data_IF_476984466380
#
_entry.id   IF_476984466380
#
_cell.length_a   1.000
_cell.length_b   1.000
_cell.length_c   1.000
_cell.angle_alpha   90.00
_cell.angle_beta   90.00
_cell.angle_gamma   90.00
#
_symmetry.space_group_name_H-M   'P 1'
#
loop_
_entity.id
_entity.type
_entity.pdbx_description
1 polymer ?
#
# COMPACT_ATOMS: atom_id res chain seq x y z
N UNK A 1 -24.05 4.37 -7.41
CA UNK A 1 -22.78 4.79 -6.44
C UNK A 1 -22.91 3.40 -4.92
N UNK A 2 -23.75 2.30 -5.41
CA UNK A 2 -23.77 1.37 -3.79
C UNK A 2 -22.67 0.37 -4.07
N UNK A 3 -21.58 0.71 -4.52
CA UNK A 3 -20.75 -0.38 -4.95
C UNK A 3 -19.52 -0.76 -3.90
N UNK A 4 -19.09 0.45 -3.60
CA UNK A 4 -17.47 0.93 -2.86
C UNK A 4 -17.49 0.19 -1.31
N UNK A 5 -18.45 0.29 -0.23
CA UNK A 5 -18.29 0.09 0.56
C UNK A 5 -17.67 -1.19 1.01
N UNK A 6 -17.91 -2.47 0.27
CA UNK A 6 -17.54 -3.39 0.61
C UNK A 6 -16.17 -4.09 0.31
N UNK A 7 -15.02 -2.86 -0.22
CA UNK A 7 -13.65 -2.84 -0.44
C UNK A 7 -12.55 -2.91 0.78
N UNK A 8 -13.32 -2.69 2.11
CA UNK A 8 -12.73 -1.96 2.97
C UNK A 8 -12.21 -3.17 4.08
N UNK A 9 -13.05 -4.39 4.06
CA UNK A 9 -13.17 -5.85 4.78
C UNK A 9 -12.02 -6.43 4.94
N UNK A 10 -10.83 -6.16 4.26
CA UNK A 10 -9.77 -6.66 4.33
C UNK A 10 -8.89 -6.39 5.15
N UNK A 11 -8.99 -5.46 6.20
CA UNK A 11 -7.78 -5.01 7.45
C UNK A 11 -8.15 -6.82 8.31
N UNK A 12 -7.23 -7.50 8.64
CA UNK A 12 -7.51 -7.80 9.87
C UNK A 12 -7.47 -7.58 10.87
N UNK A 13 -8.79 -7.65 11.43
CA UNK A 13 -8.36 -7.23 13.21
C UNK A 13 -7.98 -6.80 14.02
N UNK A 14 -6.72 -7.94 14.25
CA UNK A 14 -6.27 -8.63 15.30
C UNK A 14 -5.10 -7.53 15.50
N UNK A 15 -4.08 -7.55 14.13
CA UNK A 15 -3.59 -6.50 14.41
C UNK A 15 -3.17 -5.07 13.31
N UNK A 16 -4.08 -4.49 13.12
CA UNK A 16 -4.18 -3.49 12.25
C UNK A 16 -3.22 -3.35 10.51
N UNK A 17 -2.93 -4.85 10.36
CA UNK A 17 -1.98 -4.83 8.86
C UNK A 17 -3.14 -4.31 7.52
N UNK A 18 -2.48 -4.01 6.73
CA UNK A 18 -3.00 -2.91 5.66
C UNK A 18 -2.02 -3.56 4.49
N UNK A 19 -3.00 -3.48 3.44
CA UNK A 19 -2.20 -4.51 2.03
C UNK A 19 -1.27 -3.07 1.76
N UNK A 20 -0.15 -3.77 1.50
CA UNK A 20 1.01 -2.49 1.51
C UNK A 20 1.17 -3.35 0.10
N UNK A 21 1.21 -2.71 -1.12
CA UNK A 21 1.72 -2.99 -3.05
C UNK A 21 3.26 -2.83 -2.89
N UNK A 22 3.76 -1.49 -2.40
CA UNK A 22 4.73 -1.43 -2.84
C UNK A 22 5.68 -0.64 -2.30
N UNK A 23 7.51 -0.71 -1.77
CA UNK A 23 7.91 0.14 -1.05
C UNK A 23 8.87 0.56 -1.83
N UNK A 24 9.36 1.34 -2.03
CA UNK A 24 10.06 2.67 -2.85
C UNK A 24 11.12 3.19 -1.71
N UNK A 25 12.48 2.36 -1.66
CA UNK A 25 13.59 2.71 -0.38
C UNK A 25 14.34 4.25 -0.60
N UNK A 26 13.83 4.43 -1.76
CA UNK A 26 14.22 5.82 -2.53
C UNK A 26 13.68 7.09 -3.08
N UNK A 27 13.14 8.01 -2.94
CA UNK A 27 12.34 8.41 -3.99
C UNK A 27 12.63 10.35 -3.40
N UNK A 28 13.08 10.84 -4.81
CA UNK A 28 13.39 12.23 -4.55
C UNK A 28 11.83 13.20 -5.22
N UNK A 29 10.63 12.68 -5.49
CA UNK A 29 9.45 12.78 -6.17
C UNK A 29 8.12 12.45 -5.41
N UNK A 30 8.82 12.02 -4.20
CA UNK A 30 7.03 11.90 -3.54
C UNK A 30 6.95 13.30 -2.64
N UNK A 31 8.02 14.22 -2.67
CA UNK A 31 7.68 15.33 -1.73
C UNK A 31 9.23 15.79 -1.39
N UNK A 32 9.32 16.83 -0.26
CA UNK A 32 10.88 17.38 -0.02
C UNK A 32 11.82 16.83 0.54
N UNK A 33 12.61 16.38 -0.20
CA UNK A 33 13.94 15.74 0.22
C UNK A 33 13.98 14.29 -0.20
N UNK A 34 15.15 13.77 0.24
CA UNK A 34 14.58 12.42 -0.68
C UNK A 34 13.77 11.30 0.93
N UNK A 35 12.86 10.85 0.36
CA UNK A 35 12.25 9.71 0.99
C UNK A 35 11.66 8.64 0.70
N UNK A 36 11.84 7.66 1.95
CA UNK A 36 10.85 6.63 1.18
C UNK A 36 9.24 6.43 1.38
N UNK A 37 8.64 6.02 0.01
CA UNK A 37 7.23 6.49 -0.38
C UNK A 37 7.06 5.04 -0.26
N UNK A 38 5.83 4.61 0.33
CA UNK A 38 4.57 3.09 0.85
C UNK A 38 3.82 3.45 -0.14
N UNK A 39 3.28 2.73 -0.81
CA UNK A 39 2.14 2.54 -1.32
C UNK A 39 1.55 1.61 -1.05
N UNK A 40 0.08 2.02 -0.49
CA UNK A 40 -1.21 0.86 0.06
C UNK A 40 -2.29 0.70 -1.20
N UNK A 41 -2.96 -0.31 -0.90
CA UNK A 41 -3.78 -1.35 -1.95
C UNK A 41 -4.89 -0.35 -1.36
N UNK A 42 -5.91 -0.57 -2.96
CA UNK A 42 -7.70 0.00 -2.28
C UNK A 42 -7.48 1.47 -2.80
N UNK A 43 -8.92 1.77 -3.40
CA UNK A 43 -9.27 3.57 -3.56
C UNK A 43 -10.96 3.18 -3.18
N UNK A 44 -10.96 4.21 -3.18
CA UNK A 44 -12.57 4.89 -3.03
C UNK A 44 -13.03 5.48 -4.88
N UNK A 45 -11.90 6.18 -4.95
CA UNK A 45 -12.04 7.13 -6.51
C UNK A 45 -11.64 5.28 -7.62
N UNK A 46 -12.54 6.43 -8.82
CA UNK A 46 -11.72 5.78 -10.07
C UNK A 46 -11.32 7.07 -11.15
N UNK A 47 -10.06 7.19 -10.90
CA UNK A 47 -10.09 8.56 -11.44
C UNK A 47 -10.14 8.03 -13.07
N UNK A 48 -9.91 8.99 -14.27
CA UNK A 48 -9.78 8.68 -15.38
C UNK A 48 -8.14 8.36 -15.39
N UNK A 49 -7.66 9.51 -14.60
CA UNK A 49 -6.05 9.94 -14.94
C UNK A 49 -5.39 9.61 -13.74
N UNK A 50 -5.79 8.45 -13.15
CA UNK A 50 -4.94 7.60 -11.86
C UNK A 50 -3.22 7.41 -12.24
N UNK A 51 -2.98 7.94 -11.71
CA UNK A 51 -0.89 7.35 -11.77
C UNK A 51 -0.75 6.35 -11.14
N UNK A 52 -1.15 5.44 -10.50
CA UNK A 52 -1.22 4.15 -10.15
C UNK A 52 -2.39 3.53 -10.03
N UNK A 53 -3.02 2.87 -11.01
CA UNK A 53 -3.91 2.11 -11.64
C UNK A 53 -4.44 0.76 -11.04
N UNK A 54 -3.25 0.03 -10.94
CA UNK A 54 -3.08 -1.45 -10.35
C UNK A 54 -3.63 -0.95 -9.14
N UNK A 55 -3.30 -0.24 -8.20
CA UNK A 55 -3.28 -0.01 -6.34
C UNK A 55 -4.77 0.32 -6.59
N UNK A 56 -5.60 0.80 -7.24
CA UNK A 56 -6.74 0.85 -6.91
C UNK A 56 -7.44 -0.17 -6.64
N UNK A 57 -7.97 -1.19 -6.94
CA UNK A 57 -8.76 -2.16 -6.63
C UNK A 57 -8.36 -3.63 -5.82
N UNK A 58 -8.37 -3.94 -4.73
CA UNK A 58 -8.09 -5.22 -4.19
C UNK A 58 -8.36 -6.44 -5.07
N UNK A 59 -7.33 -7.01 -4.90
CA UNK A 59 -7.55 -8.80 -5.23
C UNK A 59 -8.79 -9.40 -4.86
N UNK A 60 -9.12 -10.24 -5.76
CA UNK A 60 -10.80 -10.74 -5.95
C UNK A 60 -9.90 -12.14 -5.84
N UNK A 61 -9.25 -12.56 -5.77
CA UNK A 61 -8.46 -14.04 -5.48
C UNK A 61 -8.95 -14.88 -6.42
N UNK A 62 -9.31 -14.31 -8.12
CA UNK A 62 -9.92 -15.60 -9.25
C UNK A 62 -8.42 -16.05 -9.90
N UNK A 63 -7.16 -15.81 -9.51
CA UNK A 63 -6.44 -17.04 -10.09
C UNK A 63 -5.43 -16.57 -11.06
N UNK A 64 -6.30 -15.66 -12.18
CA UNK A 64 -5.84 -15.14 -13.81
C UNK A 64 -4.61 -15.55 -13.70
N UNK A 65 -4.31 -14.77 -12.70
CA UNK A 65 -2.36 -13.90 -12.56
C UNK A 65 -1.46 -15.28 -12.57
N UNK A 66 -1.88 -16.42 -11.53
CA UNK A 66 -1.29 -17.31 -11.21
C UNK A 66 -0.29 -18.43 -12.05
N UNK A 67 -1.33 -18.49 -13.04
CA UNK A 67 -0.53 -19.17 -14.23
C UNK A 67 0.09 -18.43 -15.56
N UNK A 68 -0.08 -17.26 -15.43
CA UNK A 68 0.91 -16.41 -16.14
C UNK A 68 2.09 -15.48 -16.03
N UNK A 69 2.20 -16.30 -14.67
CA UNK A 69 3.67 -15.45 -13.90
C UNK A 69 5.04 -15.87 -14.23
N UNK A 70 5.51 -15.79 -15.05
CA UNK A 70 6.97 -15.79 -16.02
C UNK A 70 7.60 -16.95 -14.98
N UNK A 71 7.77 -16.56 -13.54
CA UNK A 71 8.69 -16.98 -12.71
C UNK A 71 8.19 -17.23 -11.42
N UNK A 72 6.64 -17.93 -11.40
CA UNK A 72 6.24 -18.69 -10.21
C UNK A 72 5.97 -17.81 -8.62
N UNK A 73 5.95 -16.30 -9.30
CA UNK A 73 5.50 -15.64 -7.94
C UNK A 73 4.40 -15.23 -7.51
N UNK A 74 3.53 -15.91 -8.01
CA UNK A 74 2.28 -15.58 -7.38
C UNK A 74 1.63 -17.41 -7.56
N UNK A 75 1.06 -17.57 -6.54
CA UNK A 75 0.17 -18.66 -6.22
C UNK A 75 -1.15 -19.06 -5.39
N UNK A 76 -1.54 -19.90 -5.47
CA UNK A 76 -3.23 -20.00 -4.50
C UNK A 76 -2.82 -20.96 -3.53
N UNK A 77 -3.14 -20.24 -2.06
CA UNK A 77 -3.29 -21.34 -1.35
C UNK A 77 -4.27 -22.17 -0.94
N UNK A 78 -3.71 -22.73 0.20
CA UNK A 78 -5.18 -23.89 1.24
C UNK A 78 -6.85 -23.06 0.89
N UNK A 79 -6.64 -21.81 1.10
CA UNK A 79 -7.90 -20.89 0.98
C UNK A 79 -8.47 -20.52 -0.54
N UNK A 80 -7.73 -20.70 -0.85
CA UNK A 80 -7.92 -20.62 -2.48
C UNK A 80 -7.65 -19.28 -2.73
N UNK A 81 -6.54 -18.48 -1.86
CA UNK A 81 -6.13 -16.63 -1.91
C UNK A 81 -5.41 -16.83 -2.70
N UNK A 82 -5.14 -15.76 -3.74
CA UNK A 82 -3.94 -15.64 -4.41
C UNK A 82 -2.54 -15.14 -3.15
N UNK A 83 -1.79 -15.39 -3.09
CA UNK A 83 -0.17 -15.07 -2.73
C UNK A 83 0.64 -14.61 -3.62
N UNK A 84 1.92 -13.67 -2.88
CA UNK A 84 3.04 -13.19 -3.35
C UNK A 84 4.19 -13.74 -2.92
N UNK A 85 5.25 -13.95 -3.55
CA UNK A 85 6.30 -14.32 -3.35
C UNK A 85 7.05 -13.06 -3.64
N UNK A 86 7.42 -12.29 -3.05
CA UNK A 86 8.47 -11.13 -3.77
C UNK A 86 9.96 -11.17 -4.37
N UNK A 87 10.46 -12.55 -3.52
CA UNK A 87 11.80 -12.93 -4.37
C UNK A 87 11.77 -13.78 -5.45
N UNK A 88 10.81 -13.82 -5.87
CA UNK A 88 10.70 -14.79 -7.00
C UNK A 88 10.26 -13.66 -8.24
N UNK A 89 9.62 -12.42 -7.95
CA UNK A 89 9.22 -11.41 -8.58
C UNK A 89 10.51 -11.14 -9.50
N UNK A 90 10.08 -10.89 -11.03
CA UNK A 90 11.07 -10.11 -11.90
C UNK A 90 10.69 -8.87 -12.03
N UNK A 91 9.50 -8.43 -11.53
CA UNK A 91 8.86 -7.06 -12.07
C UNK A 91 8.52 -6.78 -13.32
N UNK A 92 8.05 -8.13 -13.94
CA UNK A 92 7.39 -7.80 -15.71
C UNK A 92 6.01 -7.62 -16.03
N UNK A 93 5.24 -7.09 -14.92
CA UNK A 93 4.17 -6.56 -14.68
C UNK A 93 2.83 -7.25 -15.39
N UNK A 94 3.08 -8.60 -15.58
CA UNK A 94 2.45 -9.39 -16.62
C UNK A 94 0.79 -10.05 -15.54
N UNK A 95 1.80 -10.22 -14.33
CA UNK A 95 0.01 -10.10 -13.22
C UNK A 95 -0.88 -8.65 -13.68
N UNK A 96 -0.20 -7.43 -13.42
CA UNK A 96 -1.29 -6.32 -13.82
C UNK A 96 -1.94 -6.39 -15.01
N UNK A 97 -1.36 -6.46 -16.17
CA UNK A 97 -1.73 -6.46 -17.43
C UNK A 97 -3.07 -7.70 -17.62
N UNK A 98 -2.74 -8.89 -17.42
CA UNK A 98 -4.11 -9.95 -17.59
C UNK A 98 -4.83 -10.22 -16.36
N UNK A 99 -4.87 -8.94 -15.33
CA UNK A 99 -6.42 -9.35 -14.39
C UNK A 99 -7.36 -8.47 -14.92
N UNK A 100 -8.42 -8.98 -14.90
CA UNK A 100 -9.71 -9.13 -15.22
C UNK A 100 -10.09 -7.70 -14.44
N UNK A 101 -9.66 -7.35 -13.41
CA UNK A 101 -10.00 -6.45 -12.63
C UNK A 101 -9.52 -5.25 -12.58
N UNK A 102 -8.26 -4.79 -13.02
CA UNK A 102 -7.15 -3.62 -12.79
C UNK A 102 -6.52 -3.93 -11.83
N UNK A 103 -5.83 -4.75 -10.81
CA UNK A 103 -5.30 -4.93 -10.03
C UNK A 103 -3.91 -5.53 -9.94
N UNK A 104 -3.56 -5.01 -9.18
CA UNK A 104 -1.99 -5.82 -8.79
C UNK A 104 -2.53 -6.68 -7.75
N UNK A 105 -1.81 -7.85 -7.98
CA UNK A 105 -1.94 -9.42 -6.99
C UNK A 105 -0.71 -8.93 -5.76
N UNK A 106 0.18 -8.10 -6.25
CA UNK A 106 1.59 -8.55 -5.49
C UNK A 106 1.69 -7.12 -4.02
N UNK A 107 0.56 -7.68 -3.31
CA UNK A 107 0.35 -7.14 -2.03
C UNK A 107 1.31 -7.56 -1.02
N UNK A 108 1.68 -7.13 0.47
CA UNK A 108 2.32 -7.59 1.68
C UNK A 108 0.87 -7.22 2.50
N UNK A 109 0.19 -8.11 3.67
CA UNK A 109 -0.74 -7.83 4.47
C UNK A 109 1.11 -7.46 5.60
N UNK A 110 0.91 -5.93 6.21
CA UNK A 110 1.87 -5.45 7.08
C UNK A 110 1.56 -4.50 7.95
N UNK A 111 1.45 -4.81 9.35
CA UNK A 111 1.49 -3.65 10.30
C UNK A 111 2.34 -2.42 10.10
N UNK A 112 2.17 -1.39 11.13
CA UNK A 112 3.25 -0.24 10.86
C UNK A 112 4.20 -0.16 11.45
N UNK A 113 4.51 -1.52 12.29
CA UNK A 113 6.14 -1.60 12.78
C UNK A 113 6.77 -2.41 11.65
N UNK A 114 6.17 -3.27 10.32
CA UNK A 114 6.53 -4.17 10.12
C UNK A 114 7.13 -3.23 8.64
N UNK A 115 6.68 -2.16 8.01
CA UNK A 115 7.04 -0.98 7.39
C UNK A 115 7.73 -0.56 8.13
N UNK A 116 7.51 0.40 9.12
CA UNK A 116 8.84 1.35 9.78
C UNK A 116 10.52 0.32 10.05
N UNK A 117 9.95 -0.46 10.14
CA UNK A 117 11.17 -1.68 10.09
C UNK A 117 12.48 -1.56 8.57
N UNK A 118 11.55 -1.61 7.66
CA UNK A 118 11.80 -1.18 5.85
C UNK A 118 12.50 -0.12 5.85
N UNK A 119 11.63 0.74 6.57
CA UNK A 119 11.89 2.36 6.42
C UNK A 119 13.49 3.00 7.29
N UNK A 120 13.63 2.10 8.49
CA UNK A 120 14.30 2.12 9.12
C UNK A 120 16.26 1.80 8.49
N UNK A 121 15.84 1.10 7.94
CA UNK A 121 17.14 0.71 7.08
C UNK A 121 17.66 1.69 6.12
N UNK A 122 16.90 2.83 5.56
CA UNK A 122 17.21 3.88 4.86
C UNK A 122 17.38 4.54 5.52
N UNK A 123 16.84 4.86 6.61
CA UNK A 123 16.90 6.31 7.74
C UNK A 123 18.10 7.32 7.71
N UNK A 124 19.49 6.66 7.52
CA UNK A 124 21.00 7.57 6.94
C UNK A 124 20.67 8.37 5.99
N UNK A 125 19.70 8.14 4.76
CA UNK A 125 19.78 8.77 3.71
C UNK A 125 18.35 9.50 3.60
N UNK A 126 17.63 9.23 4.14
CA UNK A 126 16.39 9.42 4.09
C UNK A 126 16.00 10.85 4.91
N UNK A 127 15.05 11.75 4.57
CA UNK A 127 14.43 13.26 5.36
C UNK A 127 12.87 12.68 6.03
N UNK A 128 12.66 11.56 5.29
CA UNK A 128 11.21 11.26 6.19
C UNK A 128 10.56 10.52 4.99
N UNK A 129 9.37 9.70 5.60
CA UNK A 129 8.52 8.68 4.25
C UNK A 129 6.99 9.77 4.24
N UNK A 130 6.51 9.40 2.91
CA UNK A 130 5.44 9.23 1.98
C UNK A 130 4.33 8.20 2.54
N UNK A 131 3.11 8.20 2.22
CA UNK A 131 2.58 7.06 2.36
C UNK A 131 1.14 7.60 0.93
N UNK A 132 1.34 7.05 -0.11
CA UNK A 132 0.75 7.20 -1.26
C UNK A 132 -0.09 5.56 -1.42
N UNK A 133 -0.49 5.56 -2.58
CA UNK A 133 -0.95 4.25 -2.97
C UNK A 133 -2.37 4.63 -3.94
N UNK A 134 -3.00 3.74 -3.52
CA UNK A 134 -4.45 3.94 -3.89
C UNK A 134 -5.12 4.90 -3.30
N UNK A 135 -5.58 4.87 -2.15
CA UNK A 135 -6.16 5.89 -1.07
C UNK A 135 -5.32 5.60 0.46
N UNK A 136 -4.37 6.18 0.74
CA UNK A 136 -4.10 5.94 1.96
C UNK A 136 -4.40 5.78 3.13
N UNK A 137 -5.77 7.30 2.97
CA UNK A 137 -6.36 7.39 4.41
C UNK A 137 -7.27 6.86 4.33
N UNK A 138 -7.74 5.63 3.60
CA UNK A 138 -8.57 4.32 4.28
C UNK A 138 -7.95 3.29 5.56
N UNK A 139 -7.04 4.03 5.62
CA UNK A 139 -6.37 3.18 6.94
C UNK A 139 -5.73 4.13 7.63
N UNK A 140 -6.93 4.93 8.40
CA UNK A 140 -6.17 6.20 9.07
C UNK A 140 -5.36 5.86 10.52
N UNK A 141 -5.73 4.64 11.24
CA UNK A 141 -5.54 4.05 12.59
C UNK A 141 -3.33 3.56 11.75
N UNK A 142 -3.53 2.95 11.24
CA UNK A 142 -2.09 2.43 10.67
C UNK A 142 -1.17 3.26 10.03
N UNK A 143 -1.89 4.60 9.89
CA UNK A 143 -0.80 5.90 9.27
C UNK A 143 -1.01 6.73 10.16
N UNK A 144 -1.42 6.69 11.81
CA UNK A 144 -1.03 7.14 12.62
C UNK A 144 -0.08 6.16 13.30
N UNK A 145 -0.25 5.27 13.46
CA UNK A 145 0.94 4.25 14.08
C UNK A 145 2.56 4.53 13.66
N UNK A 146 2.28 4.35 11.95
CA UNK A 146 3.55 4.75 10.99
C UNK A 146 4.17 5.98 11.59
N UNK A 147 3.42 6.73 11.53
CA UNK A 147 3.70 8.64 11.50
C UNK A 147 4.55 8.68 13.04
N UNK A 148 3.57 7.95 13.91
CA UNK A 148 4.43 8.19 15.33
C UNK A 148 5.56 7.79 15.52
N UNK A 149 6.06 6.22 14.82
CA UNK A 149 7.28 5.64 14.56
C UNK A 149 8.29 6.31 13.88
N UNK A 150 7.99 7.22 12.66
CA UNK A 150 8.98 7.81 11.76
C UNK A 150 9.02 9.17 12.90
N UNK A 151 8.06 10.11 13.13
CA UNK A 151 8.06 11.10 13.97
C UNK A 151 9.57 10.75 15.15
N UNK A 152 9.34 10.01 15.47
CA UNK A 152 10.00 9.24 17.08
C UNK A 152 11.49 8.64 16.44
N UNK A 153 11.39 9.01 15.04
CA UNK A 153 13.42 8.86 14.60
C UNK A 153 13.39 9.79 14.36
N UNK A 154 13.18 10.78 13.97
CA UNK A 154 13.45 12.00 13.14
C UNK A 154 13.18 12.67 11.86
N UNK A 155 12.27 11.43 11.37
CA UNK A 155 11.78 11.31 9.83
C UNK A 155 10.80 12.62 9.80
N UNK A 156 10.42 13.30 8.67
CA UNK A 156 9.47 13.49 8.33
C UNK A 156 8.25 12.82 7.89
N UNK A 157 7.15 13.16 7.46
CA UNK A 157 5.52 12.53 7.35
C UNK A 157 5.20 13.28 5.92
N UNK A 158 4.59 12.56 5.23
CA UNK A 158 3.53 13.09 4.08
C UNK A 158 2.42 11.62 3.86
N UNK A 159 1.47 12.31 3.39
CA UNK A 159 -0.12 11.99 2.54
C UNK A 159 -0.31 12.34 1.41
N UNK A 160 -0.17 11.57 0.22
CA UNK A 160 -0.74 11.85 -0.87
C UNK A 160 -2.19 11.19 -0.63
N UNK A 161 -3.02 12.12 -0.32
CA UNK A 161 -4.55 11.70 -0.44
C UNK A 161 -5.19 12.70 -1.68
N UNK A 162 -6.38 11.69 -1.81
CA UNK A 162 -7.56 11.90 -2.95
C UNK A 162 -8.59 13.18 -2.04
N UNK A 163 -8.17 13.59 -0.80
CA UNK A 163 -9.07 14.61 0.55
C UNK A 163 -10.41 13.87 0.52
N UNK A 164 -10.36 12.73 0.74
CA UNK A 164 -12.24 12.25 1.03
C UNK A 164 -12.04 12.02 2.60
N UNK A 165 -10.83 12.03 3.27
CA UNK A 165 -10.81 11.79 4.32
C UNK A 165 -11.27 13.00 5.51
N UNK A 166 -12.13 12.87 6.58
CA UNK A 166 -12.44 14.21 7.21
C UNK A 166 -11.76 14.31 8.34
N UNK A 167 -9.97 15.06 8.46
CA UNK A 167 -8.79 14.72 9.38
C UNK A 167 -9.13 15.55 10.77
N UNK A 168 -10.43 16.12 10.50
CA UNK A 168 -11.03 17.02 11.57
C UNK A 168 -11.67 15.42 12.94
N UNK A 169 -11.48 14.79 12.37
CA UNK A 169 -12.49 13.48 13.05
C UNK A 169 -10.69 12.77 13.50
N UNK A 170 -10.18 13.18 13.08
CA UNK A 170 -8.20 12.44 13.21
C UNK A 170 -7.35 13.03 13.60
N UNK A 171 -7.30 14.19 14.71
CA UNK A 171 -6.77 14.77 15.51
C UNK A 171 -5.29 14.59 15.49
N UNK A 172 -4.80 13.15 15.88
CA UNK A 172 -3.64 12.53 16.37
C UNK A 172 -2.87 11.92 15.00
N UNK A 173 -3.53 12.49 13.64
CA UNK A 173 -2.80 11.91 12.44
C UNK A 173 -2.33 13.44 12.02
N UNK A 174 -2.62 14.63 12.60
CA UNK A 174 -2.54 15.80 12.18
C UNK A 174 -1.84 16.62 12.90
N UNK A 175 -1.82 15.78 14.08
CA UNK A 175 -0.19 15.88 15.16
C UNK A 175 0.92 15.16 14.74
N UNK A 176 0.89 14.01 13.78
CA UNK A 176 2.74 13.39 13.55
C UNK A 176 2.26 13.71 12.18
#
# INVERSE_FOLDING_TARGET
MEKKEKVLAAADPGCGRVPVNKIIPFSAVDGPGNRTAVFLQGCNFDCRYCHNPETRNLCRNCGSCVGKCPKGALFTDEDGKVRFCPEKCCGCDTCIHVCPFGCSPRIRMMCAEEVFAEVKKQQPYIRGITVSGGECTLYPDFLEKLFVLARGAGLGTLIDSNGTLDFEKYPQLLAV
#
